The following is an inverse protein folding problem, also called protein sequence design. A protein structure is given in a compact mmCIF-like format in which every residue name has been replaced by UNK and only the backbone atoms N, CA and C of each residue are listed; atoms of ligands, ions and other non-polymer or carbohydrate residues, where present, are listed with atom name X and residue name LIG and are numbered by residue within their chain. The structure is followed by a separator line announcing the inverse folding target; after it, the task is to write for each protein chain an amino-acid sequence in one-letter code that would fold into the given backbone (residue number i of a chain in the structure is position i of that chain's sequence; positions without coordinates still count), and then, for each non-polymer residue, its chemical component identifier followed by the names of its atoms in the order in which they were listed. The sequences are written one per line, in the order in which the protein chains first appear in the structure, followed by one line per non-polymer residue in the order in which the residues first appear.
data_IF_107319779623
#
_entry.id   IF_107319779623
#
_cell.length_a   1.000
_cell.length_b   1.000
_cell.length_c   1.000
_cell.angle_alpha   90.00
_cell.angle_beta   90.00
_cell.angle_gamma   90.00
#
_symmetry.space_group_name_H-M   'P 1'
#
loop_
_entity.id
_entity.type
_entity.pdbx_description
1 polymer ?
#
# COMPACT_ATOMS: atom_id res chain seq x y z
N UNK A 1 20.22 -0.56 -27.48
CA UNK A 1 19.09 0.78 -27.90
C UNK A 1 18.45 1.09 -27.10
N UNK A 2 17.42 0.18 -26.42
CA UNK A 2 15.99 0.63 -25.92
C UNK A 2 16.99 0.12 -24.24
N UNK A 3 17.28 -0.62 -23.46
CA UNK A 3 18.30 -0.87 -22.27
C UNK A 3 19.06 0.73 -22.00
N UNK A 4 19.69 1.35 -23.18
CA UNK A 4 20.88 2.66 -22.99
C UNK A 4 20.28 3.53 -22.91
N UNK A 5 19.18 3.88 -23.63
CA UNK A 5 18.48 5.49 -23.71
C UNK A 5 17.16 5.29 -22.73
N UNK A 6 16.51 4.52 -22.38
CA UNK A 6 15.43 4.33 -22.00
C UNK A 6 15.70 3.74 -20.33
N UNK A 7 16.32 2.96 -20.03
CA UNK A 7 16.62 1.81 -19.07
C UNK A 7 15.42 1.41 -18.64
N UNK A 8 14.87 0.47 -20.30
CA UNK A 8 14.15 -1.08 -20.23
C UNK A 8 14.75 -2.14 -20.25
N UNK A 9 14.02 -3.00 -19.43
CA UNK A 9 14.16 -4.44 -20.36
C UNK A 9 13.37 -4.50 -21.74
N UNK A 10 13.86 -5.23 -22.64
CA UNK A 10 13.21 -5.62 -23.85
C UNK A 10 13.03 -7.26 -23.30
N UNK A 11 11.28 -7.01 -23.93
CA UNK A 11 10.57 -8.26 -24.38
C UNK A 11 10.79 -8.64 -25.65
N UNK A 12 11.42 -10.12 -25.67
CA UNK A 12 11.44 -10.67 -27.13
C UNK A 12 10.29 -11.67 -27.62
N UNK A 13 9.38 -11.63 -26.78
CA UNK A 13 7.91 -12.11 -27.39
C UNK A 13 7.15 -11.36 -27.27
N UNK A 14 6.39 -10.76 -27.73
CA UNK A 14 5.06 -9.64 -27.79
C UNK A 14 4.12 -9.88 -29.03
N UNK A 15 3.30 -9.21 -29.04
CA UNK A 15 1.90 -9.43 -29.92
C UNK A 15 2.33 -7.88 -30.43
N UNK A 16 1.61 -7.71 -30.98
CA UNK A 16 1.42 -5.96 -31.14
C UNK A 16 1.18 -5.60 -29.67
N UNK A 17 1.12 -5.60 -28.45
CA UNK A 17 1.29 -5.18 -27.33
C UNK A 17 1.86 -5.82 -26.31
N UNK A 18 2.20 -5.19 -25.58
CA UNK A 18 3.19 -5.72 -24.56
C UNK A 18 2.14 -6.78 -23.41
N UNK A 19 2.69 -8.08 -23.19
CA UNK A 19 1.82 -9.00 -22.33
C UNK A 19 1.27 -8.23 -20.99
N UNK A 20 2.14 -7.56 -20.52
CA UNK A 20 1.57 -6.80 -18.76
C UNK A 20 2.16 -7.89 -17.52
N UNK A 21 2.81 -9.22 -18.31
CA UNK A 21 2.75 -10.18 -16.54
C UNK A 21 3.73 -9.31 -15.80
N UNK A 22 4.85 -8.76 -15.90
CA UNK A 22 5.49 -7.84 -14.76
C UNK A 22 4.26 -6.38 -14.38
N UNK A 23 3.29 -5.75 -14.90
CA UNK A 23 2.58 -5.38 -14.30
C UNK A 23 1.96 -5.96 -13.08
N UNK A 24 1.03 -6.99 -13.66
CA UNK A 24 0.50 -7.74 -12.82
C UNK A 24 1.51 -8.44 -11.80
N UNK A 25 2.67 -9.15 -11.81
CA UNK A 25 3.36 -9.50 -10.66
C UNK A 25 3.66 -8.25 -9.56
N UNK A 26 3.76 -6.95 -10.36
CA UNK A 26 3.87 -6.08 -9.17
C UNK A 26 3.08 -5.48 -8.34
N UNK A 27 1.99 -5.48 -9.34
CA UNK A 27 0.31 -5.62 -8.89
C UNK A 27 -0.32 -6.34 -7.63
N UNK A 28 0.07 -7.70 -7.72
CA UNK A 28 -0.15 -8.42 -6.77
C UNK A 28 0.86 -8.72 -6.30
N UNK A 29 2.24 -8.38 -6.26
CA UNK A 29 2.67 -7.90 -4.62
C UNK A 29 2.54 -6.76 -3.91
N UNK A 30 2.28 -5.73 -4.55
CA UNK A 30 1.26 -4.43 -3.83
C UNK A 30 0.15 -5.11 -2.85
N UNK A 31 -0.49 -5.69 -3.60
CA UNK A 31 -1.98 -6.12 -3.25
C UNK A 31 -1.65 -6.75 -1.73
N UNK A 32 -0.69 -7.47 -1.86
CA UNK A 32 -0.76 -8.70 -0.83
C UNK A 32 0.33 -7.88 0.62
N UNK A 33 1.34 -7.08 0.34
CA UNK A 33 1.74 -6.23 1.11
C UNK A 33 0.40 -4.81 1.67
N UNK A 34 -0.52 -4.99 0.86
CA UNK A 34 -1.62 -4.09 1.50
C UNK A 34 -2.59 -4.58 2.26
N UNK A 35 -2.81 -6.01 1.78
CA UNK A 35 -3.86 -6.81 3.10
C UNK A 35 -2.39 -6.95 3.78
N UNK A 36 -1.10 -6.94 4.37
CA UNK A 36 -0.62 -7.56 5.51
C UNK A 36 -0.77 -5.80 5.97
N UNK A 37 -0.66 -4.58 5.97
CA UNK A 37 -0.69 -3.44 6.62
C UNK A 37 -2.01 -3.66 6.99
N UNK A 38 -3.38 -3.75 6.18
CA UNK A 38 -4.79 -3.60 6.40
C UNK A 38 -5.05 -4.58 7.93
N UNK A 39 -4.26 -6.00 7.64
CA UNK A 39 -4.41 -6.80 9.39
C UNK A 39 -3.48 -5.38 10.77
N UNK A 40 -2.57 -4.85 9.99
CA UNK A 40 -1.93 -4.54 11.14
C UNK A 40 -2.79 -3.07 11.91
N UNK A 41 -3.45 -2.58 10.51
CA UNK A 41 -4.49 -1.31 10.77
C UNK A 41 -5.54 -1.45 11.96
N UNK A 42 -5.91 -2.49 11.29
CA UNK A 42 -6.92 -3.43 12.16
C UNK A 42 -6.80 -4.19 13.64
N UNK A 43 -5.98 -3.89 13.78
CA UNK A 43 -4.75 -4.83 14.74
C UNK A 43 -5.04 -3.43 15.67
N UNK A 44 -4.16 -2.78 15.10
CA UNK A 44 -3.71 -1.21 15.98
C UNK A 44 -5.26 -0.69 16.42
N UNK A 45 -6.32 -0.69 15.81
CA UNK A 45 -7.91 -0.20 16.26
C UNK A 45 -8.53 -0.92 17.48
N UNK A 46 -7.92 -2.61 16.79
CA UNK A 46 -9.13 -2.83 18.00
C UNK A 46 -7.90 -2.77 19.24
N UNK A 47 -6.64 -2.69 19.05
CA UNK A 47 -5.87 -2.64 20.57
C UNK A 47 -6.23 -1.46 21.07
N UNK A 48 -6.74 -0.11 20.43
CA UNK A 48 -6.79 1.22 21.20
C UNK A 48 -8.44 0.74 21.66
N UNK A 49 -9.24 0.33 20.74
CA UNK A 49 -10.71 0.28 21.32
C UNK A 49 -10.63 -0.56 22.99
N UNK A 50 -10.10 -1.93 22.53
CA UNK A 50 -9.78 -2.09 23.69
C UNK A 50 -9.04 -1.92 24.88
N UNK A 51 -8.50 -0.50 24.92
CA UNK A 51 -7.96 0.18 25.87
C UNK A 51 -6.74 -0.24 25.98
N UNK A 52 -5.65 -1.25 25.31
CA UNK A 52 -4.68 -1.71 25.97
C UNK A 52 -3.81 -0.72 25.05
N UNK A 53 -3.88 0.06 23.74
CA UNK A 53 -3.22 1.21 23.41
C UNK A 53 -3.68 2.19 23.83
N UNK A 54 -3.33 3.90 23.82
CA UNK A 54 -3.45 5.16 23.55
C UNK A 54 -3.02 5.91 22.70
N UNK A 55 -3.62 7.23 22.02
CA UNK A 55 -3.23 7.64 21.01
C UNK A 55 -2.74 9.03 22.32
N UNK A 56 -1.22 9.32 21.35
CA UNK A 56 -0.99 10.31 22.15
C UNK A 56 -1.86 11.62 21.70
N UNK A 57 -2.57 12.76 22.54
CA UNK A 57 -3.30 13.91 22.54
C UNK A 57 -2.36 15.05 22.15
N UNK A 58 -2.56 15.41 20.88
CA UNK A 58 -1.89 16.74 20.63
C UNK A 58 -3.09 17.86 20.81
N UNK A 59 -2.74 19.14 21.73
CA UNK A 59 -3.64 19.79 22.44
C UNK A 59 -4.25 20.95 20.94
N UNK A 60 -4.10 20.88 20.27
CA UNK A 60 -4.77 21.47 18.99
C UNK A 60 -5.41 20.52 18.01
N UNK A 61 -5.59 19.77 18.14
CA UNK A 61 -6.24 18.52 17.46
C UNK A 61 -7.60 18.22 18.08
N UNK A 62 -8.92 17.62 17.42
CA UNK A 62 -9.83 17.93 17.49
C UNK A 62 -10.21 16.59 16.98
N UNK A 63 -10.38 15.67 18.02
CA UNK A 63 -11.08 14.32 17.29
C UNK A 63 -12.49 14.11 16.82
N UNK A 64 -13.45 14.61 17.88
CA UNK A 64 -14.68 14.85 16.81
C UNK A 64 -15.14 16.21 17.34
N UNK A 65 -16.07 16.84 16.31
CA UNK A 65 -16.50 18.04 16.30
C UNK A 65 -17.74 18.06 17.27
N UNK A 66 -18.39 16.82 17.40
CA UNK A 66 -19.60 17.50 18.57
C UNK A 66 -19.22 16.75 19.74
N UNK A 67 -18.43 15.98 20.20
CA UNK A 67 -18.25 15.13 21.66
C UNK A 67 -16.71 16.02 21.93
N UNK A 68 -16.37 16.06 22.94
CA UNK A 68 -15.49 16.98 23.46
C UNK A 68 -14.58 15.73 23.87
#
# INVERSE_FOLDING_TARGET
FIKNYFSLYFSFYSTQIQDHDYICEISDTIARLNTTLIDLCVDIWLYISNNILKLKMIHTEIGSSTMP
#
